data_IF_539505261085
#
_entry.id   IF_539505261085
#
_cell.length_a   1.000
_cell.length_b   1.000
_cell.length_c   1.000
_cell.angle_alpha   90.00
_cell.angle_beta   90.00
_cell.angle_gamma   90.00
#
_symmetry.space_group_name_H-M   'P 1'
#
loop_
_entity.id
_entity.type
_entity.pdbx_description
1 polymer ?
#
# COMPACT_ATOMS: atom_id res chain seq x y z
N UNK A 1 -7.88 4.95 19.67
CA UNK A 1 -6.75 4.65 19.00
C UNK A 1 -7.34 5.14 17.44
N UNK A 2 -6.19 6.17 16.44
CA UNK A 2 -6.28 6.68 15.57
C UNK A 2 -5.53 6.02 14.45
N UNK A 3 -6.34 5.56 13.35
CA UNK A 3 -5.51 4.95 12.35
C UNK A 3 -4.82 5.79 11.06
N UNK A 4 -3.73 6.31 10.66
CA UNK A 4 -3.22 7.13 10.25
C UNK A 4 -3.44 6.30 8.37
N UNK A 5 -4.18 6.66 7.64
CA UNK A 5 -4.22 6.11 6.25
C UNK A 5 -3.23 7.21 5.37
N UNK A 6 -2.34 6.69 4.61
CA UNK A 6 -1.46 7.14 3.60
C UNK A 6 -1.76 6.69 2.31
N UNK A 7 -1.54 7.86 1.24
CA UNK A 7 -1.29 7.50 0.07
C UNK A 7 0.01 7.16 -0.59
N UNK A 8 0.76 6.28 -1.31
CA UNK A 8 1.74 6.63 -1.72
C UNK A 8 1.70 6.14 -3.45
N UNK A 9 1.92 6.74 -4.13
CA UNK A 9 1.38 6.64 -5.61
C UNK A 9 2.61 7.26 -6.24
N UNK A 10 2.99 6.20 -7.79
CA UNK A 10 3.83 6.92 -8.49
C UNK A 10 3.25 7.87 -9.93
N UNK A 11 2.08 8.20 -9.78
CA UNK A 11 1.60 9.69 -10.08
C UNK A 11 2.57 10.98 -10.00
N UNK A 12 2.43 11.63 -10.63
CA UNK A 12 3.25 12.84 -10.60
C UNK A 12 2.18 13.56 -10.15
N UNK A 13 2.31 14.80 -9.50
CA UNK A 13 1.75 15.90 -8.63
C UNK A 13 0.45 16.06 -9.36
N UNK A 14 0.16 16.46 -10.91
CA UNK A 14 -0.97 16.64 -11.27
C UNK A 14 -1.66 15.67 -11.31
N UNK A 15 -1.38 14.72 -11.98
CA UNK A 15 -2.11 13.50 -12.52
C UNK A 15 -2.81 12.67 -11.29
N UNK A 16 -2.12 12.71 -9.98
CA UNK A 16 -2.58 12.62 -8.76
C UNK A 16 -4.43 13.39 -8.11
N UNK A 17 -3.83 14.61 -8.45
CA UNK A 17 -4.93 15.64 -8.25
C UNK A 17 -5.87 15.35 -8.92
N UNK A 18 -5.93 15.37 -10.23
CA UNK A 18 -6.51 15.09 -10.97
C UNK A 18 -7.85 14.01 -10.47
N UNK A 19 -6.88 12.80 -10.44
CA UNK A 19 -7.65 11.18 -9.83
C UNK A 19 -8.15 11.81 -8.69
N UNK A 20 -7.69 12.00 -7.62
CA UNK A 20 -7.93 12.60 -6.27
C UNK A 20 -9.47 12.91 -6.16
N UNK A 21 -9.51 14.16 -6.92
CA UNK A 21 -10.27 15.07 -7.16
C UNK A 21 -11.84 14.48 -7.83
N UNK A 22 -11.41 14.06 -9.31
CA UNK A 22 -12.08 12.81 -10.11
C UNK A 22 -13.16 12.11 -9.41
N UNK A 23 -12.31 11.55 -8.32
CA UNK A 23 -13.26 10.25 -7.05
C UNK A 23 -13.35 10.69 -5.79
N UNK A 24 -13.28 12.10 -5.69
CA UNK A 24 -13.98 12.89 -4.47
C UNK A 24 -13.06 12.48 -3.07
N UNK A 25 -12.05 12.14 -3.35
CA UNK A 25 -11.13 11.06 -2.70
C UNK A 25 -9.59 12.00 -1.82
N UNK A 26 -9.89 13.20 -2.09
CA UNK A 26 -8.85 14.43 -1.47
C UNK A 26 -8.54 14.10 0.14
N UNK A 27 -10.26 13.86 0.81
CA UNK A 27 -10.06 13.86 2.34
C UNK A 27 -9.78 12.52 2.96
N UNK A 28 -9.77 11.56 2.14
CA UNK A 28 -9.49 10.35 2.66
C UNK A 28 -7.91 9.84 3.16
N UNK A 29 -7.30 10.41 2.74
CA UNK A 29 -6.10 10.40 3.27
C UNK A 29 -4.83 11.43 4.28
N UNK A 30 -4.56 10.88 5.22
CA UNK A 30 -3.05 11.75 6.08
C UNK A 30 -2.51 12.11 6.00
N UNK A 31 -1.73 11.66 4.70
CA UNK A 31 -0.76 12.07 3.82
C UNK A 31 -0.87 11.58 2.20
N UNK A 32 -0.27 12.23 1.37
CA UNK A 32 0.00 11.71 0.14
C UNK A 32 0.96 11.79 -0.60
N UNK A 33 1.77 10.79 -0.57
CA UNK A 33 3.54 10.89 -1.17
C UNK A 33 3.39 10.70 -2.65
N UNK A 34 3.54 11.39 -3.40
CA UNK A 34 4.30 11.70 -4.65
C UNK A 34 5.46 10.94 -5.51
N UNK A 35 5.28 10.20 -6.34
CA UNK A 35 6.49 9.50 -6.99
C UNK A 35 7.13 10.14 -7.90
N UNK A 36 8.26 9.41 -8.37
CA UNK A 36 9.36 10.13 -9.00
C UNK A 36 8.96 9.29 -11.22
N UNK A 37 8.73 9.96 -11.99
CA UNK A 37 8.80 9.08 -13.49
C UNK A 37 10.22 8.38 -13.68
N UNK A 38 11.29 9.08 -12.77
CA UNK A 38 12.73 8.30 -12.76
C UNK A 38 12.86 7.14 -12.61
N UNK A 39 12.36 6.27 -11.21
CA UNK A 39 12.34 5.32 -10.08
C UNK A 39 11.35 5.45 -9.31
N UNK A 40 11.16 4.37 -8.94
CA UNK A 40 10.52 3.61 -7.55
C UNK A 40 11.14 4.23 -6.33
N UNK A 41 10.31 5.19 -5.60
CA UNK A 41 10.76 6.27 -4.88
C UNK A 41 9.44 5.27 -3.28
N UNK A 42 8.88 3.68 -3.88
CA UNK A 42 7.75 3.59 -2.64
C UNK A 42 8.25 3.13 -1.06
N UNK A 43 9.83 2.55 -1.20
CA UNK A 43 10.56 2.36 0.20
C UNK A 43 11.16 3.53 0.82
N UNK A 44 11.58 4.75 0.06
CA UNK A 44 12.05 5.99 0.72
C UNK A 44 10.16 6.64 1.30
N UNK A 45 9.28 6.36 0.29
CA UNK A 45 8.01 7.04 0.97
C UNK A 45 7.71 6.31 2.19
N UNK A 46 7.90 5.31 2.14
CA UNK A 46 7.50 4.11 3.63
C UNK A 46 8.20 4.62 4.44
N UNK A 47 9.66 5.11 4.56
CA UNK A 47 10.32 5.63 5.49
C UNK A 47 9.99 7.00 5.69
N UNK A 48 10.16 8.28 5.12
CA UNK A 48 9.21 9.12 5.51
C UNK A 48 7.91 9.03 6.42
N UNK A 49 7.12 8.23 5.74
CA UNK A 49 5.93 8.02 6.46
C UNK A 49 5.90 7.72 8.21
N UNK A 50 6.77 6.60 8.32
CA UNK A 50 7.34 6.33 9.64
C UNK A 50 8.24 6.72 10.18
N UNK A 51 8.91 8.21 9.91
CA UNK A 51 9.56 9.13 11.28
C UNK A 51 8.64 10.33 10.55
N UNK A 52 7.37 10.59 10.08
CA UNK A 52 6.22 11.72 10.31
C UNK A 52 5.75 11.30 10.83
N UNK A 53 5.65 9.97 11.68
CA UNK A 53 4.18 9.80 12.49
C UNK A 53 4.87 8.41 13.55
N UNK A 54 6.17 8.70 13.68
CA UNK A 54 6.72 8.28 15.04
C UNK A 54 6.36 7.13 15.05
N UNK A 55 6.13 5.58 14.15
CA UNK A 55 6.17 4.31 13.63
C UNK A 55 7.06 3.60 13.38
N UNK A 56 6.86 2.53 13.98
CA UNK A 56 8.08 1.15 13.40
C UNK A 56 7.45 0.30 12.41
N UNK A 57 7.74 -0.25 11.94
CA UNK A 57 7.81 -1.30 11.34
C UNK A 57 6.77 -2.06 11.23
N UNK A 58 6.79 -2.82 12.81
CA UNK A 58 5.67 -3.73 12.44
C UNK A 58 4.10 -2.62 12.96
N UNK A 59 4.37 -1.80 13.22
CA UNK A 59 3.08 -0.55 13.05
C UNK A 59 2.65 -0.25 12.10
N UNK A 60 2.88 -0.48 10.92
CA UNK A 60 2.62 -0.21 9.69
C UNK A 60 2.44 -1.32 8.49
N UNK A 61 1.59 -1.46 7.85
CA UNK A 61 1.04 -2.44 6.77
C UNK A 61 1.07 -1.31 5.61
N UNK A 62 1.56 -1.98 4.13
CA UNK A 62 1.02 -1.32 2.54
C UNK A 62 0.56 -2.51 1.95
N UNK A 63 -0.78 -1.63 0.98
CA UNK A 63 -1.47 -2.52 0.40
C UNK A 63 -0.59 -2.20 -0.79
N UNK A 64 -0.57 -3.14 -1.72
CA UNK A 64 0.17 -2.98 -3.01
C UNK A 64 -0.49 -4.01 -3.91
N UNK A 65 -0.16 -3.70 -5.29
CA UNK A 65 -0.82 -4.84 -6.46
C UNK A 65 -0.06 -5.25 -7.28
N UNK A 66 1.53 -4.78 -6.93
CA UNK A 66 2.65 -5.42 -8.09
C UNK A 66 3.85 -5.63 -6.91
N UNK A 67 4.52 -6.67 -7.84
CA UNK A 67 5.35 -7.35 -7.38
C UNK A 67 6.51 -6.01 -6.70
N UNK A 68 7.01 -4.89 -7.20
CA UNK A 68 7.97 -3.82 -6.68
C UNK A 68 7.61 -3.56 -5.67
N UNK A 69 5.91 -3.58 -4.96
CA UNK A 69 5.55 -3.13 -3.71
C UNK A 69 6.26 -4.36 -2.71
N UNK A 70 6.54 -5.67 -3.48
CA UNK A 70 6.48 -6.66 -1.74
C UNK A 70 8.40 -6.20 -1.73
N UNK A 71 8.70 -6.16 -2.81
CA UNK A 71 9.88 -5.86 -2.97
C UNK A 71 10.42 -4.82 -1.68
N UNK A 72 9.80 -3.71 -2.26
CA UNK A 72 9.90 -2.20 -1.51
C UNK A 72 9.47 -2.37 0.08
N UNK A 73 8.59 -2.91 0.19
CA UNK A 73 8.29 -3.28 1.73
C UNK A 73 8.95 -4.30 2.33
N UNK A 74 9.92 -5.26 1.61
CA UNK A 74 10.76 -6.53 2.07
C UNK A 74 12.30 -5.11 2.62
N UNK A 75 12.49 -4.62 2.15
CA UNK A 75 14.02 -3.33 1.87
C UNK A 75 13.44 -2.34 3.51
N UNK A 76 12.25 -2.55 4.18
CA UNK A 76 12.32 -1.60 4.99
C UNK A 76 11.55 -2.35 6.13
N UNK A 77 10.94 -3.61 6.12
CA UNK A 77 10.49 -4.49 6.37
C UNK A 77 8.77 -4.44 6.88
N UNK A 78 8.72 -3.95 6.50
CA UNK A 78 6.93 -3.38 6.36
C UNK A 78 6.39 -4.68 5.78
N UNK A 79 4.99 -5.35 6.49
CA UNK A 79 3.97 -6.46 5.86
C UNK A 79 3.69 -5.76 4.28
N UNK A 80 4.00 -6.18 3.18
CA UNK A 80 3.18 -5.85 2.58
C UNK A 80 1.82 -6.78 2.24
N UNK A 81 0.76 -6.37 1.55
CA UNK A 81 -0.68 -6.97 1.65
C UNK A 81 -0.94 -7.09 -0.03
N UNK A 82 -0.50 -7.98 -0.60
CA UNK A 82 -1.25 -7.85 -2.02
C UNK A 82 -2.66 -7.48 -2.66
N UNK A 83 -3.04 -6.74 -3.33
CA UNK A 83 -4.44 -6.75 -3.89
C UNK A 83 -4.24 -7.62 -5.17
N UNK A 84 -5.16 -8.63 -5.24
CA UNK A 84 -5.43 -9.27 -6.52
C UNK A 84 -6.35 -9.26 -7.15
N UNK A 85 -7.35 -8.95 -6.63
CA UNK A 85 -9.13 -9.01 -7.23
C UNK A 85 -8.99 -8.29 -8.42
N UNK A 86 -8.32 -7.38 -9.31
CA UNK A 86 -8.04 -7.72 -10.60
C UNK A 86 -6.74 -7.77 -11.54
N UNK A 87 -6.01 -8.73 -10.97
CA UNK A 87 -5.19 -9.35 -11.57
C UNK A 87 -5.36 -10.97 -12.20
N UNK A 88 -4.62 -10.85 -13.38
CA UNK A 88 -4.80 -12.03 -14.34
C UNK A 88 -4.68 -13.22 -13.15
N UNK A 89 -4.77 -14.26 -13.81
CA UNK A 89 -4.81 -16.20 -12.61
C UNK A 89 -3.24 -16.16 -12.78
N UNK A 90 -2.50 -15.83 -13.81
CA UNK A 90 -1.14 -15.85 -13.84
C UNK A 90 -0.09 -15.27 -12.61
N UNK A 91 -0.71 -13.66 -12.52
CA UNK A 91 -0.59 -12.73 -11.72
C UNK A 91 -0.39 -12.83 -10.27
N UNK A 92 -1.27 -13.76 -10.00
CA UNK A 92 -2.19 -14.07 -8.62
C UNK A 92 -1.53 -14.82 -8.40
N UNK A 93 -0.99 -16.24 -9.00
CA UNK A 93 -0.23 -17.12 -8.50
C UNK A 93 1.07 -17.04 -8.40
N UNK A 94 2.13 -16.10 -9.18
CA UNK A 94 3.01 -15.21 -9.10
C UNK A 94 3.17 -14.71 -7.63
N UNK A 95 2.03 -14.09 -7.48
CA UNK A 95 1.78 -13.04 -5.84
C UNK A 95 2.07 -14.36 -4.84
N UNK A 96 1.39 -15.13 -4.61
CA UNK A 96 1.40 -15.92 -3.51
C UNK A 96 2.30 -16.91 -3.88
N UNK A 97 3.44 -17.05 -5.03
CA UNK A 97 4.32 -17.23 -4.51
C UNK A 97 5.37 -16.73 -3.81
N UNK A 98 5.82 -15.14 -3.68
CA UNK A 98 6.29 -14.18 -3.75
C UNK A 98 5.54 -13.61 -2.34
N UNK A 99 4.55 -13.79 -1.83
CA UNK A 99 3.86 -13.19 -0.58
C UNK A 99 3.20 -14.35 -0.20
N UNK A 100 2.99 -15.54 -0.24
CA UNK A 100 2.78 -16.34 0.38
C UNK A 100 1.52 -15.73 1.98
N UNK A 101 0.30 -16.58 1.68
CA UNK A 101 -0.40 -16.06 2.73
C UNK A 101 -0.89 -14.49 2.95
N UNK A 102 -0.37 -13.42 2.05
CA UNK A 102 -1.16 -12.35 2.34
C UNK A 102 -1.12 -11.65 0.77
N UNK A 103 -2.01 -12.37 0.21
CA UNK A 103 -2.75 -12.38 -1.29
C UNK A 103 -4.05 -12.08 -0.97
N UNK A 104 -4.65 -11.10 -1.11
CA UNK A 104 -6.54 -11.01 -1.00
C UNK A 104 -6.77 -10.86 -2.61
N UNK A 105 -7.96 -11.63 -3.09
CA UNK A 105 -8.21 -11.90 -4.35
C UNK A 105 -9.68 -11.11 -4.09
N UNK A 106 -9.90 -10.19 -3.26
CA UNK A 106 -11.09 -9.41 -3.01
C UNK A 106 -11.16 -8.53 -2.06
N UNK A 107 -11.52 -7.10 -2.00
CA UNK A 107 -11.91 -6.20 -1.03
C UNK A 107 -12.14 -6.81 0.33
N UNK A 108 -13.11 -7.56 0.40
CA UNK A 108 -13.93 -8.23 1.61
C UNK A 108 -12.54 -9.02 2.06
N UNK A 109 -12.22 -9.68 1.70
CA UNK A 109 -10.79 -10.77 2.34
C UNK A 109 -9.94 -9.70 2.77
N UNK A 110 -9.74 -8.62 2.20
CA UNK A 110 -8.73 -7.74 2.62
C UNK A 110 -9.24 -6.75 4.10
N UNK A 111 -10.46 -6.73 4.15
CA UNK A 111 -10.97 -6.19 4.97
C UNK A 111 -10.78 -7.17 6.29
N UNK A 112 -11.63 -8.14 6.04
CA UNK A 112 -11.76 -9.42 6.79
C UNK A 112 -10.24 -9.68 7.95
N UNK A 113 -9.27 -9.67 6.89
CA UNK A 113 -7.59 -10.07 7.42
C UNK A 113 -7.35 -8.18 8.48
N UNK A 114 -7.44 -7.46 7.82
CA UNK A 114 -7.24 -6.16 9.14
C UNK A 114 -8.04 -5.91 9.96
N UNK A 115 -9.42 -6.51 9.91
CA UNK A 115 -9.82 -6.59 11.15
C UNK A 115 -9.12 -7.48 12.42
N UNK A 116 -9.58 -8.46 11.75
CA UNK A 116 -8.98 -9.77 12.28
C UNK A 116 -7.82 -10.12 12.92
N UNK A 117 -6.87 -10.19 11.89
CA UNK A 117 -5.34 -10.61 12.57
C UNK A 117 -4.72 -9.00 12.85
N UNK A 118 -4.72 -7.76 12.20
CA UNK A 118 -4.05 -6.69 12.02
C UNK A 118 -4.87 -5.55 13.30
N UNK A 119 -5.74 -5.99 13.78
CA UNK A 119 -6.88 -5.32 14.46
C UNK A 119 -7.00 -3.54 14.34
N UNK A 120 -6.77 -3.23 12.90
CA UNK A 120 -6.94 -1.86 12.41
C UNK A 120 -8.39 -1.74 11.97
N UNK A 121 -9.07 -2.29 11.68
CA UNK A 121 -10.46 -1.53 11.80
C UNK A 121 -11.72 -2.56 12.16
#
# INVERSE_FOLDING_TARGET
NSIIVSLITGKGQRSCDITLHHFEMEALFDSISIGSPDRNTKAESMTELMSKYNIQPAEMVYVGDEFSDITACSKVGIQCLSAAWIASLSKMKKLEKENQGYVFSSIKSLHSFLKKEAHLV
#
